data_IF_131203118406
#
_entry.id   IF_131203118406
#
_cell.length_a   1.000
_cell.length_b   1.000
_cell.length_c   1.000
_cell.angle_alpha   90.00
_cell.angle_beta   90.00
_cell.angle_gamma   90.00
#
_symmetry.space_group_name_H-M   'P 1'
#
loop_
_entity.id
_entity.type
_entity.pdbx_description
1 polymer ?
#
# COMPACT_ATOMS: atom_id res chain seq x y z
N UNK A 1 -45.47 6.55 12.70
CA UNK A 1 -44.53 6.13 13.15
C UNK A 1 -43.86 4.66 12.51
N UNK A 2 -44.57 3.63 12.07
CA UNK A 2 -44.24 2.66 11.39
C UNK A 2 -43.48 2.44 10.28
N UNK A 3 -43.71 3.16 9.03
CA UNK A 3 -43.45 3.54 7.43
C UNK A 3 -42.02 4.72 7.54
N UNK A 4 -41.90 5.72 8.81
CA UNK A 4 -40.66 6.20 9.27
C UNK A 4 -39.63 4.77 9.60
N UNK A 5 -39.38 4.08 10.35
CA UNK A 5 -38.91 3.37 10.73
C UNK A 5 -38.22 2.54 9.65
N UNK A 6 -39.20 2.20 8.94
CA UNK A 6 -39.17 1.36 8.02
C UNK A 6 -37.95 1.74 6.74
N UNK A 7 -38.10 3.21 6.72
CA UNK A 7 -37.57 3.94 5.59
C UNK A 7 -36.01 4.20 6.09
N UNK A 8 -35.83 4.27 7.81
CA UNK A 8 -34.59 4.35 8.23
C UNK A 8 -34.17 3.10 8.34
N UNK A 9 -34.92 2.14 8.61
CA UNK A 9 -33.94 0.72 8.04
C UNK A 9 -33.44 0.41 6.74
N UNK A 10 -34.41 0.56 5.90
CA UNK A 10 -33.97 0.86 4.47
C UNK A 10 -32.83 1.48 4.02
N UNK A 11 -32.68 3.25 4.44
CA UNK A 11 -31.71 3.60 4.17
C UNK A 11 -30.04 3.07 5.02
N UNK A 12 -30.04 2.57 6.58
CA UNK A 12 -29.35 1.84 6.82
C UNK A 12 -28.70 0.39 5.97
N UNK A 13 -30.06 -0.33 5.44
CA UNK A 13 -29.62 -1.34 4.94
C UNK A 13 -28.74 -1.44 3.10
N UNK A 14 -29.06 -0.08 2.80
CA UNK A 14 -28.83 0.60 1.88
C UNK A 14 -27.27 0.97 2.03
N UNK A 15 -27.26 1.71 2.85
CA UNK A 15 -25.70 2.17 3.54
C UNK A 15 -24.87 0.70 3.77
N UNK A 16 -25.56 0.23 4.40
CA UNK A 16 -24.48 -1.28 4.32
C UNK A 16 -24.27 -2.21 3.57
N UNK A 17 -24.92 -1.82 2.74
CA UNK A 17 -24.85 -2.61 1.33
C UNK A 17 -23.40 -2.11 0.65
N UNK A 18 -23.83 -0.05 0.85
CA UNK A 18 -22.20 -0.07 0.11
C UNK A 18 -20.78 -0.03 0.47
N UNK A 19 -20.93 -0.14 2.33
CA UNK A 19 -20.22 -0.73 3.19
C UNK A 19 -19.02 -1.72 3.00
N UNK A 20 -19.76 -2.44 1.85
CA UNK A 20 -19.09 -4.01 1.48
C UNK A 20 -18.45 -3.80 0.08
N UNK A 21 -17.83 -2.33 -0.08
CA UNK A 21 -16.41 -2.15 -0.46
C UNK A 21 -15.36 -3.41 -0.41
N UNK A 22 -14.60 -3.70 -0.85
CA UNK A 22 -13.58 -4.63 -0.68
C UNK A 22 -12.70 -4.04 -0.02
N UNK A 23 -11.41 -4.33 1.41
CA UNK A 23 -10.78 -3.52 1.51
C UNK A 23 -9.89 -2.79 0.31
N UNK A 24 -9.51 -4.53 -0.30
CA UNK A 24 -8.89 -3.54 -1.84
C UNK A 24 -9.34 -2.67 -2.44
N UNK A 25 -10.57 -2.55 -2.57
CA UNK A 25 -11.38 -1.45 -3.41
C UNK A 25 -11.08 0.10 -2.84
N UNK A 26 -11.32 -0.21 -1.60
CA UNK A 26 -11.16 1.20 -0.22
C UNK A 26 -9.97 1.77 -0.56
N UNK A 27 -8.40 0.74 -0.57
CA UNK A 27 -7.66 1.14 -0.47
C UNK A 27 -7.23 1.75 -2.17
N UNK A 28 -7.76 1.13 -2.85
CA UNK A 28 -7.29 1.63 -4.36
C UNK A 28 -8.09 3.33 -4.60
N UNK A 29 -9.15 3.50 -3.65
CA UNK A 29 -9.78 4.51 -3.90
C UNK A 29 -9.45 6.11 -3.26
N UNK A 30 -8.52 5.19 -2.21
CA UNK A 30 -7.88 6.25 -1.17
C UNK A 30 -6.14 6.75 -1.58
N UNK A 31 -5.65 6.10 -2.80
CA UNK A 31 -4.25 6.23 -3.37
C UNK A 31 -4.52 6.74 -4.88
N UNK A 32 -5.10 8.52 -5.05
CA UNK A 32 -5.48 8.59 -6.03
C UNK A 32 -3.88 8.70 -7.23
N UNK A 33 -3.54 8.55 -7.92
CA UNK A 33 -2.27 8.76 -8.73
C UNK A 33 -3.21 10.25 -9.43
N UNK A 34 -2.32 11.03 -9.15
CA UNK A 34 -2.79 12.21 -9.43
C UNK A 34 -2.04 12.52 -11.19
N UNK A 35 -3.34 12.25 -12.12
CA UNK A 35 -2.98 12.47 -13.33
C UNK A 35 -2.60 14.24 -13.32
N UNK A 36 -1.21 13.84 -14.02
CA UNK A 36 -0.49 15.32 -14.12
C UNK A 36 -1.14 16.13 -15.01
N UNK A 37 -1.62 15.60 -15.98
CA UNK A 37 -2.08 16.54 -16.73
C UNK A 37 -4.08 17.29 -16.54
N UNK A 38 -4.01 17.18 -15.24
CA UNK A 38 -5.22 17.88 -14.66
C UNK A 38 -4.59 19.51 -13.69
N UNK A 39 -2.58 19.38 -13.33
CA UNK A 39 -2.98 20.11 -13.46
C UNK A 39 -2.16 21.37 -13.61
N UNK A 40 -2.88 22.22 -13.71
CA UNK A 40 -2.08 23.67 -14.34
C UNK A 40 -0.65 24.17 -14.55
N UNK A 41 0.14 23.91 -15.61
CA UNK A 41 1.21 24.66 -15.10
C UNK A 41 1.29 25.85 -14.29
N UNK A 42 2.42 26.13 -13.80
CA UNK A 42 2.94 27.33 -13.59
C UNK A 42 1.54 27.91 -12.02
N UNK A 43 0.87 27.07 -11.68
CA UNK A 43 -0.22 27.22 -10.95
C UNK A 43 0.16 26.80 -9.73
N UNK A 44 0.23 27.47 -8.19
CA UNK A 44 0.10 26.63 -6.93
C UNK A 44 -1.50 26.28 -6.39
N UNK A 45 -1.37 25.42 -6.15
CA UNK A 45 -2.51 24.62 -5.58
C UNK A 45 -1.96 23.88 -4.46
N UNK A 46 -3.23 23.99 -3.71
CA UNK A 46 -3.51 23.52 -1.80
C UNK A 46 -4.26 22.46 -2.01
N UNK A 47 -3.59 20.94 -1.81
CA UNK A 47 -4.40 19.81 -1.77
C UNK A 47 -4.73 19.22 0.00
N UNK A 48 -5.52 18.90 0.16
CA UNK A 48 -5.73 17.64 1.39
C UNK A 48 -6.45 16.53 1.50
N UNK A 49 -5.40 15.92 1.24
CA UNK A 49 -5.64 13.98 1.56
C UNK A 49 -6.58 14.45 3.35
N UNK A 50 -7.88 13.82 3.25
CA UNK A 50 -7.98 13.28 4.50
C UNK A 50 -8.75 11.74 4.41
N UNK A 51 -8.47 11.07 5.44
CA UNK A 51 -8.99 9.64 5.69
C UNK A 51 -9.21 9.80 7.06
N UNK A 52 -10.51 9.26 7.44
CA UNK A 52 -10.71 9.26 9.04
C UNK A 52 -11.01 7.61 8.88
N UNK A 53 -10.68 6.84 10.15
CA UNK A 53 -11.16 5.45 10.22
C UNK A 53 -11.42 4.79 11.14
N UNK A 54 -12.25 3.78 10.99
CA UNK A 54 -12.71 3.32 12.68
C UNK A 54 -12.72 2.17 12.24
N UNK A 55 -11.41 0.80 12.68
CA UNK A 55 -11.81 -0.52 12.56
C UNK A 55 -11.52 -1.61 13.62
N UNK A 56 -12.47 -2.74 13.19
CA UNK A 56 -12.95 -3.09 14.59
C UNK A 56 -13.15 -4.37 14.46
N UNK A 57 -11.95 -5.78 14.88
CA UNK A 57 -11.33 -6.75 14.73
C UNK A 57 -11.81 -8.02 15.63
N UNK A 58 -12.94 -8.62 15.40
CA UNK A 58 -12.83 -9.49 16.35
C UNK A 58 -12.72 -10.72 16.62
N UNK A 59 -11.20 -11.15 17.00
CA UNK A 59 -10.81 -12.31 16.75
C UNK A 59 -10.31 -12.70 18.39
N UNK A 60 -10.45 -14.31 18.09
CA UNK A 60 -9.76 -14.80 19.45
C UNK A 60 -8.56 -16.05 18.55
N UNK A 61 -8.09 -15.71 18.99
CA UNK A 61 -6.72 -17.07 18.45
C UNK A 61 -5.53 -16.50 18.98
N UNK A 62 -4.21 -17.60 18.43
CA UNK A 62 -3.19 -17.57 19.41
C UNK A 62 -2.47 -16.72 18.27
N UNK A 63 -2.67 -16.17 16.81
CA UNK A 63 -1.94 -16.13 15.81
C UNK A 63 -2.26 -14.28 15.43
N UNK A 64 -3.58 -14.47 15.49
CA UNK A 64 -4.17 -12.95 15.65
C UNK A 64 -5.49 -12.32 16.94
N UNK A 65 -5.77 -11.46 17.88
CA UNK A 65 -6.31 -10.87 18.49
C UNK A 65 -7.46 -9.66 18.17
N UNK A 66 -8.20 -10.11 18.47
CA UNK A 66 -9.58 -9.06 18.38
C UNK A 66 -8.86 -7.48 18.61
N UNK A 67 -9.11 -6.19 17.99
CA UNK A 67 -8.86 -4.83 18.20
C UNK A 67 -9.94 -3.81 17.60
N UNK A 68 -9.86 -3.17 17.98
CA UNK A 68 -10.71 -1.44 18.09
C UNK A 68 -9.09 -0.36 17.61
N UNK A 69 -9.43 0.35 16.50
CA UNK A 69 -8.92 1.31 16.09
C UNK A 69 -9.26 2.59 15.32
N UNK A 70 -9.65 3.18 15.93
CA UNK A 70 -10.17 4.53 15.35
C UNK A 70 -8.79 5.59 15.18
N UNK A 71 -8.76 5.77 14.01
CA UNK A 71 -7.77 7.16 13.85
C UNK A 71 -8.06 7.78 12.62
N UNK A 72 -7.11 8.54 12.32
CA UNK A 72 -7.34 9.82 11.19
C UNK A 72 -5.86 9.72 10.55
N UNK A 73 -5.96 10.17 9.36
CA UNK A 73 -4.45 10.60 8.57
C UNK A 73 -5.19 11.88 7.47
N UNK A 74 -4.16 13.24 7.53
CA UNK A 74 -4.19 14.23 7.07
C UNK A 74 -2.88 14.53 6.46
N UNK A 75 -3.26 14.71 5.11
CA UNK A 75 -1.50 15.48 4.71
C UNK A 75 -2.26 16.86 3.46
N UNK A 76 -1.95 17.52 4.52
CA UNK A 76 -1.63 18.98 3.70
C UNK A 76 -0.92 19.06 2.85
N UNK A 77 -1.01 19.57 1.29
CA UNK A 77 0.20 19.77 0.36
C UNK A 77 0.19 20.91 -0.66
N UNK A 78 1.09 21.48 -0.68
CA UNK A 78 1.32 22.83 -2.01
C UNK A 78 2.04 21.93 -2.86
N UNK A 79 0.78 21.74 -4.52
CA UNK A 79 1.46 20.85 -5.72
C UNK A 79 1.49 22.21 -6.84
N UNK A 80 2.62 22.07 -7.26
CA UNK A 80 3.63 23.07 -8.27
C UNK A 80 4.05 22.56 -9.45
N UNK A 81 3.39 22.26 -10.79
CA UNK A 81 3.29 21.83 -12.23
C UNK A 81 4.69 23.11 -12.95
N UNK A 82 6.09 23.07 -12.28
CA UNK A 82 6.62 24.02 -13.20
C UNK A 82 7.30 23.82 -15.05
N UNK A 83 7.20 22.43 -15.41
CA UNK A 83 7.24 21.97 -16.66
C UNK A 83 6.05 21.08 -16.78
N UNK A 84 5.80 20.56 -18.19
CA UNK A 84 4.79 19.63 -18.63
C UNK A 84 5.11 18.39 -18.15
N UNK A 85 6.60 17.55 -17.73
CA UNK A 85 6.65 16.76 -16.91
C UNK A 85 7.07 16.52 -15.81
N UNK A 86 7.19 17.85 -14.92
CA UNK A 86 7.55 17.38 -13.52
C UNK A 86 6.55 18.53 -12.78
N UNK A 87 6.42 17.45 -11.37
CA UNK A 87 5.14 18.03 -10.59
C UNK A 87 6.13 17.98 -9.21
N UNK A 88 5.66 18.62 -8.24
CA UNK A 88 6.58 19.37 -7.32
C UNK A 88 5.41 19.01 -6.15
N UNK A 89 5.43 18.16 -5.04
CA UNK A 89 4.44 18.31 -3.80
C UNK A 89 5.80 18.58 -2.25
N UNK A 90 5.31 19.74 -1.82
CA UNK A 90 5.82 19.63 -0.60
C UNK A 90 4.32 20.27 0.86
N UNK A 91 4.70 19.54 2.31
CA UNK A 91 3.62 19.58 3.16
C UNK A 91 3.95 18.95 4.37
N UNK A 92 2.51 18.42 4.59
CA UNK A 92 2.65 17.72 5.76
C UNK A 92 1.92 16.29 5.98
N UNK A 93 2.24 15.09 7.05
CA UNK A 93 1.73 14.02 7.02
C UNK A 93 1.40 13.63 8.42
N UNK A 94 0.19 14.09 8.73
CA UNK A 94 -0.38 13.86 10.44
C UNK A 94 -1.09 12.29 10.22
N UNK A 95 -0.39 11.44 10.62
CA UNK A 95 -1.51 10.47 11.46
C UNK A 95 -1.92 9.82 13.02
N UNK A 96 -2.76 10.17 13.38
CA UNK A 96 -2.98 9.75 14.75
C UNK A 96 -4.62 8.92 14.45
N UNK A 97 -3.69 7.59 15.17
CA UNK A 97 -4.68 6.66 16.27
C UNK A 97 -4.72 6.10 17.30
N UNK A 98 -5.61 5.56 18.18
CA UNK A 98 -5.96 4.81 19.22
C UNK A 98 -5.76 3.61 19.16
N UNK A 99 -5.70 2.43 20.18
CA UNK A 99 -6.20 1.36 20.31
C UNK A 99 -5.33 0.08 20.54
N UNK A 100 -5.31 -0.91 20.04
CA UNK A 100 -4.05 -1.71 20.82
C UNK A 100 -2.72 -1.44 20.18
N UNK A 101 -1.74 -1.33 21.80
CA UNK A 101 -0.18 -1.37 21.96
C UNK A 101 0.56 -2.36 21.53
N UNK A 102 -0.22 -3.58 20.32
CA UNK A 102 0.01 -4.42 19.89
C UNK A 102 -0.09 -4.83 18.45
N UNK A 103 0.06 -4.07 17.67
CA UNK A 103 0.08 -4.25 15.71
C UNK A 103 1.39 -5.30 15.43
N UNK A 104 0.61 -6.34 15.28
CA UNK A 104 1.45 -7.39 15.14
C UNK A 104 2.21 -6.98 13.40
N UNK A 105 3.10 -6.13 13.25
CA UNK A 105 4.00 -5.98 12.50
C UNK A 105 5.04 -6.53 12.69
N UNK A 106 5.13 -8.27 12.88
CA UNK A 106 6.70 -8.45 13.42
C UNK A 106 8.14 -8.46 12.56
N UNK A 107 7.76 -7.95 11.32
CA UNK A 107 8.52 -7.68 10.94
C UNK A 107 9.81 -6.91 11.27
N UNK A 108 9.17 -5.58 11.55
CA UNK A 108 9.74 -4.40 11.99
C UNK A 108 10.02 -4.15 13.91
N UNK A 109 10.37 -4.67 14.63
CA UNK A 109 10.08 -5.42 15.89
C UNK A 109 11.23 -3.77 16.43
N UNK A 110 12.19 -3.56 15.63
CA UNK A 110 13.35 -2.96 16.09
C UNK A 110 13.22 -1.26 16.08
N UNK A 111 12.48 -1.29 14.81
CA UNK A 111 11.59 0.03 15.23
C UNK A 111 10.88 0.57 15.83
N UNK A 112 9.72 -0.42 16.01
CA UNK A 112 9.08 0.12 17.49
C UNK A 112 9.77 0.03 18.09
N UNK A 113 10.81 -0.69 18.74
CA UNK A 113 11.48 -0.25 20.25
C UNK A 113 12.68 0.61 20.11
N UNK A 114 12.54 1.61 19.27
CA UNK A 114 13.93 2.80 19.62
C UNK A 114 12.72 3.54 18.95
N UNK A 115 11.55 3.41 18.82
CA UNK A 115 10.69 4.69 18.31
C UNK A 115 9.97 4.89 19.51
N UNK A 116 9.64 4.12 20.12
CA UNK A 116 9.57 3.79 21.42
C UNK A 116 7.52 3.48 21.68
N UNK A 117 6.91 3.42 22.49
CA UNK A 117 5.63 3.26 22.36
C UNK A 117 4.80 3.90 22.30
N UNK A 118 5.18 5.50 21.63
CA UNK A 118 4.39 6.44 20.77
C UNK A 118 4.30 5.88 19.58
N UNK A 119 5.01 5.29 18.90
CA UNK A 119 4.98 4.83 17.25
C UNK A 119 3.86 3.51 17.21
N UNK A 120 3.56 2.88 18.33
CA UNK A 120 2.47 2.26 17.51
C UNK A 120 1.05 2.31 18.52
N UNK A 121 0.93 3.83 18.65
CA UNK A 121 -0.05 4.75 19.53
C UNK A 121 0.08 5.73 19.85
N UNK A 122 -0.39 7.02 18.88
CA UNK A 122 0.09 8.18 18.82
C UNK A 122 -0.08 8.85 17.84
N UNK A 123 0.57 10.48 17.39
CA UNK A 123 0.41 11.11 16.52
C UNK A 123 1.93 11.09 15.95
N UNK A 124 1.44 10.92 14.71
CA UNK A 124 2.93 11.01 13.88
C UNK A 124 2.52 11.75 13.10
N UNK A 125 3.82 13.03 13.24
CA UNK A 125 3.96 14.21 12.09
C UNK A 125 5.22 14.26 11.15
N UNK A 126 4.99 14.18 10.00
CA UNK A 126 6.34 13.87 9.15
C UNK A 126 6.23 14.88 8.28
N UNK A 127 7.57 15.19 7.34
CA UNK A 127 7.54 16.19 6.35
C UNK A 127 6.99 15.55 5.11
N UNK A 128 6.23 16.10 4.22
CA UNK A 128 5.38 15.42 2.86
C UNK A 128 6.39 16.43 1.75
N UNK A 129 6.86 15.06 1.24
CA UNK A 129 7.84 15.93 -0.12
C UNK A 129 7.52 15.15 -1.48
N UNK A 130 7.28 15.53 -2.43
CA UNK A 130 7.35 13.98 -3.69
C UNK A 130 7.75 15.20 -4.98
N UNK A 131 8.43 15.02 -5.75
CA UNK A 131 8.70 15.16 -7.24
C UNK A 131 8.31 13.90 -8.20
N UNK A 132 7.39 14.37 -8.64
CA UNK A 132 7.19 13.28 -10.15
C UNK A 132 7.50 14.12 -11.54
N UNK A 133 8.10 12.96 -11.97
CA UNK A 133 8.85 13.26 -13.32
C UNK A 133 8.06 12.18 -14.53
N UNK A 134 7.72 12.70 -15.44
CA UNK A 134 6.89 12.09 -16.66
C UNK A 134 7.77 11.93 -18.04
N UNK A 135 8.04 10.76 -18.29
CA UNK A 135 8.67 10.78 -19.36
C UNK A 135 8.02 9.73 -20.30
N UNK A 136 7.15 10.11 -21.12
CA UNK A 136 6.41 9.20 -21.66
C UNK A 136 6.29 8.38 -21.23
N UNK A 137 5.89 7.03 -21.72
CA UNK A 137 5.56 5.47 -20.54
C UNK A 137 5.82 5.30 -19.20
N UNK A 138 6.81 6.20 -18.63
CA UNK A 138 7.35 5.83 -17.68
C UNK A 138 7.19 7.71 -16.83
N UNK A 139 7.12 7.24 -15.20
CA UNK A 139 7.03 8.51 -14.08
C UNK A 139 7.41 7.65 -13.09
N UNK A 140 8.53 8.93 -13.04
CA UNK A 140 9.60 8.36 -12.07
C UNK A 140 8.98 9.20 -10.69
N UNK A 141 9.47 8.81 -9.67
CA UNK A 141 8.88 9.68 -8.31
C UNK A 141 9.85 9.41 -7.22
N UNK A 142 10.86 10.81 -6.47
CA UNK A 142 11.34 10.53 -5.44
C UNK A 142 10.51 11.35 -4.37
N UNK A 143 10.46 10.78 -3.04
CA UNK A 143 9.67 11.13 -1.75
C UNK A 143 9.13 10.27 -1.31
N UNK A 144 7.80 11.25 -1.19
CA UNK A 144 6.44 9.82 -0.92
C UNK A 144 5.87 9.37 -1.76
N UNK A 145 5.96 7.81 -1.82
CA UNK A 145 5.78 7.36 -3.06
C UNK A 145 4.13 7.03 -3.20
N UNK A 146 4.05 6.60 -4.32
CA UNK A 146 2.37 6.28 -4.90
C UNK A 146 1.98 5.26 -4.45
N UNK A 147 0.95 4.64 -4.19
CA UNK A 147 0.62 3.50 -4.02
C UNK A 147 0.57 3.24 -2.43
N UNK A 148 0.82 3.81 -1.72
CA UNK A 148 1.02 3.69 -0.37
C UNK A 148 0.68 2.71 0.47
N UNK A 149 1.55 1.62 0.69
CA UNK A 149 1.63 0.23 0.92
C UNK A 149 0.71 -0.39 0.51
N UNK A 150 0.02 0.14 -0.85
CA UNK A 150 0.05 -1.34 -1.47
C UNK A 150 0.05 -1.87 -2.84
N UNK A 151 0.68 -1.01 -3.62
CA UNK A 151 1.08 -0.99 -4.77
C UNK A 151 0.83 -2.45 -5.89
N UNK A 152 -0.41 -2.31 -5.78
CA UNK A 152 -0.95 -3.30 -6.13
C UNK A 152 -0.56 -5.10 -6.17
N UNK A 153 -0.23 -5.21 -4.85
CA UNK A 153 -0.04 -6.24 -4.50
C UNK A 153 -1.02 -6.98 -4.03
N UNK A 154 -1.31 -8.34 -4.19
CA UNK A 154 -2.00 -9.23 -3.67
C UNK A 154 -2.09 -9.74 -2.02
N UNK A 155 -3.26 -9.60 -1.60
CA UNK A 155 -3.23 -9.88 -0.05
C UNK A 155 -2.04 -10.74 0.57
N UNK A 156 -1.75 -12.06 0.36
CA UNK A 156 -0.73 -12.65 0.99
C UNK A 156 0.54 -11.99 0.91
N UNK A 157 0.81 -11.18 0.15
CA UNK A 157 1.85 -10.19 0.09
C UNK A 157 1.79 -8.88 0.95
N UNK A 158 0.85 -8.24 1.04
CA UNK A 158 0.53 -7.04 1.23
C UNK A 158 -0.58 -7.32 2.55
N UNK A 159 -0.17 -6.43 3.44
CA UNK A 159 -1.27 -6.25 5.05
C UNK A 159 -1.65 -5.01 4.62
N UNK A 160 -3.43 -4.95 4.56
CA UNK A 160 -4.24 -4.22 4.39
C UNK A 160 -4.10 -2.67 5.71
N UNK A 161 -4.06 -3.18 6.54
CA UNK A 161 -3.58 -2.02 7.64
C UNK A 161 -2.46 -1.52 8.15
N UNK A 162 -1.66 -1.42 7.10
CA UNK A 162 -0.44 -1.02 7.50
C UNK A 162 -0.68 0.54 6.69
N UNK A 163 -1.95 0.65 5.78
CA UNK A 163 -2.50 2.38 5.15
C UNK A 163 -2.90 3.36 6.29
N UNK A 164 -3.10 2.38 7.49
CA UNK A 164 -3.94 2.72 8.68
C UNK A 164 -2.50 3.42 9.67
N UNK A 165 -1.91 2.34 9.44
CA UNK A 165 -0.78 2.64 10.90
C UNK A 165 0.60 2.93 11.06
N UNK A 166 0.89 2.56 9.19
CA UNK A 166 2.16 3.01 9.16
C UNK A 166 3.05 4.46 8.74
N UNK A 167 3.61 5.27 8.65
CA UNK A 167 3.71 6.25 7.89
C UNK A 167 3.75 6.03 6.80
N UNK A 168 4.22 6.90 5.73
CA UNK A 168 3.54 7.01 4.13
C UNK A 168 5.40 6.39 3.78
N UNK A 169 5.46 5.58 2.69
CA UNK A 169 6.39 5.02 2.35
C UNK A 169 7.64 6.37 1.38
N UNK A 170 8.91 5.95 1.88
CA UNK A 170 9.76 7.21 1.23
C UNK A 170 10.06 6.65 0.64
N UNK A 171 10.77 7.10 -0.73
CA UNK A 171 11.93 6.52 -1.73
C UNK A 171 12.08 6.90 -3.11
N UNK A 172 12.07 6.28 -3.83
CA UNK A 172 12.19 6.21 -5.10
C UNK A 172 11.11 4.86 -5.82
N UNK A 173 10.51 5.63 -6.63
CA UNK A 173 9.78 4.66 -7.39
C UNK A 173 9.52 4.57 -8.79
N UNK A 174 9.61 3.80 -9.57
CA UNK A 174 8.87 3.93 -10.98
C UNK A 174 7.46 3.56 -11.72
N UNK A 175 7.09 4.16 -12.13
CA UNK A 175 5.82 3.59 -13.00
C UNK A 175 5.96 3.50 -14.17
N UNK A 176 5.58 2.28 -15.01
CA UNK A 176 5.54 1.88 -16.53
C UNK A 176 4.13 1.67 -16.71
N UNK A 177 3.25 2.62 -17.88
CA UNK A 177 2.26 2.51 -17.79
C UNK A 177 2.13 1.97 -19.70
N UNK A 178 2.02 1.18 -20.17
CA UNK A 178 2.14 0.97 -21.85
C UNK A 178 0.81 0.47 -22.16
N UNK A 179 0.39 0.47 -23.63
CA UNK A 179 -0.92 -0.48 -24.01
C UNK A 179 -1.31 -1.45 -23.25
N UNK A 180 -0.05 -2.74 -23.02
CA UNK A 180 -0.40 -3.58 -22.46
C UNK A 180 0.36 -3.97 -21.16
N UNK A 181 1.70 -3.22 -20.70
CA UNK A 181 2.31 -3.31 -19.69
C UNK A 181 2.33 -2.48 -18.66
N UNK A 182 1.98 -2.68 -17.72
CA UNK A 182 1.83 -2.02 -16.28
C UNK A 182 2.79 -2.26 -15.66
N UNK A 183 3.59 -1.49 -14.37
CA UNK A 183 4.61 -1.91 -14.02
C UNK A 183 4.59 -0.32 -12.91
N UNK A 184 5.01 -1.28 -11.25
CA UNK A 184 5.00 -0.05 -10.55
C UNK A 184 6.21 -1.17 -9.50
N UNK A 185 7.24 -0.41 -9.44
CA UNK A 185 9.29 -0.78 -8.77
C UNK A 185 9.37 0.44 -7.73
N UNK A 186 9.40 0.01 -7.10
CA UNK A 186 9.60 0.88 -5.48
C UNK A 186 11.00 0.76 -4.78
N UNK A 187 11.33 1.53 -3.88
CA UNK A 187 12.35 1.13 -2.53
C UNK A 187 11.95 2.76 -2.14
N UNK A 188 11.35 1.42 -0.46
CA UNK A 188 10.56 2.28 0.44
C UNK A 188 11.78 2.20 1.90
N UNK A 189 12.71 3.29 1.82
CA UNK A 189 13.40 3.14 2.96
C UNK A 189 13.20 3.74 4.42
N UNK A 190 12.81 2.92 4.99
CA UNK A 190 11.90 3.23 6.14
C UNK A 190 13.03 3.79 7.65
N UNK A 191 14.30 3.40 7.49
CA UNK A 191 14.97 3.70 8.39
C UNK A 191 16.31 3.61 7.97
N UNK A 192 17.21 4.68 8.24
CA UNK A 192 18.54 5.39 7.81
C UNK A 192 18.92 5.00 9.04
N UNK A 193 20.36 4.59 9.11
CA UNK A 193 21.66 4.47 10.32
C UNK A 193 22.78 5.86 9.98
N UNK A 194 23.18 6.30 11.38
CA UNK A 194 24.09 7.09 11.10
C UNK A 194 25.13 6.40 12.07
N UNK A 195 26.57 6.38 11.94
CA UNK A 195 27.64 5.62 13.24
C UNK A 195 27.04 6.00 14.64
N UNK A 196 27.00 4.45 15.09
CA UNK A 196 26.67 4.51 16.79
C UNK A 196 25.39 4.75 16.75
N UNK A 197 24.37 4.39 15.70
CA UNK A 197 22.86 4.01 15.77
C UNK A 197 22.65 2.94 16.62
N UNK A 198 21.70 2.81 17.38
CA UNK A 198 21.25 1.88 18.16
C UNK A 198 20.04 1.06 17.56
N UNK A 199 20.27 1.13 16.25
CA UNK A 199 18.89 0.66 15.62
C UNK A 199 19.35 0.08 13.94
N UNK A 200 18.73 -0.76 13.34
CA UNK A 200 19.54 -1.53 12.08
C UNK A 200 18.86 -0.55 10.92
N UNK A 201 19.14 0.05 10.12
CA UNK A 201 19.00 0.23 8.69
C UNK A 201 17.74 -0.61 8.38
N UNK A 202 16.47 0.07 7.84
CA UNK A 202 15.72 -0.72 7.01
C UNK A 202 14.82 -0.75 5.55
N UNK A 203 15.07 -1.29 4.83
CA UNK A 203 13.99 -0.84 3.35
C UNK A 203 12.84 -2.41 2.54
N UNK A 204 12.35 -1.55 2.43
CA UNK A 204 11.37 -2.41 1.37
C UNK A 204 12.08 -2.22 0.09
N UNK A 205 11.95 -3.10 -0.84
CA UNK A 205 12.16 -3.29 -2.43
C UNK A 205 11.08 -4.17 -3.06
N UNK A 206 10.29 -3.42 -4.08
CA UNK A 206 9.26 -3.94 -4.36
C UNK A 206 8.94 -3.64 -6.02
N UNK A 207 8.19 -4.80 -6.61
CA UNK A 207 7.75 -4.66 -7.54
C UNK A 207 6.66 -5.64 -8.24
N UNK A 208 5.95 -5.03 -8.87
CA UNK A 208 4.63 -5.50 -9.31
C UNK A 208 4.03 -5.05 -10.72
N UNK A 209 3.87 -5.92 -11.29
CA UNK A 209 4.11 -5.46 -13.24
C UNK A 209 2.49 -6.27 -13.39
N UNK A 210 2.02 -6.02 -14.32
CA UNK A 210 1.42 -6.88 -15.22
C UNK A 210 1.22 -6.60 -16.60
N UNK A 211 1.17 -8.11 -17.85
CA UNK A 211 1.00 -7.82 -18.99
C UNK A 211 -0.29 -8.29 -19.34
N UNK A 212 -0.72 -7.70 -20.68
CA UNK A 212 -1.89 -7.94 -21.01
C UNK A 212 -1.87 -8.94 -22.26
N UNK A 213 -1.98 -10.37 -21.92
CA UNK A 213 -1.36 -11.48 -23.16
C UNK A 213 -2.65 -11.46 -24.13
N UNK A 214 -3.99 -11.34 -23.90
CA UNK A 214 -5.63 -10.76 -24.48
C UNK A 214 -6.21 -9.79 -24.03
N UNK A 215 -6.53 -8.98 -24.74
CA UNK A 215 -7.39 -7.65 -24.83
C UNK A 215 -8.49 -8.40 -25.50
N UNK A 216 -9.55 -7.77 -24.86
CA UNK A 216 -11.08 -8.16 -25.34
C UNK A 216 -11.01 -6.63 -26.60
N UNK A 217 -11.85 -6.96 -27.32
CA UNK A 217 -12.15 -5.81 -28.20
C UNK A 217 -13.36 -5.01 -27.65
N UNK A 218 -14.45 -5.22 -27.30
CA UNK A 218 -15.91 -4.70 -26.76
C UNK A 218 -16.05 -5.24 -25.71
N UNK A 219 -16.25 -6.21 -25.82
CA UNK A 219 -16.73 -7.80 -24.69
C UNK A 219 -16.29 -8.65 -25.50
N UNK A 220 -15.67 -9.41 -24.65
CA UNK A 220 -15.11 -10.73 -24.10
C UNK A 220 -14.11 -11.14 -23.64
N UNK A 221 -13.29 -11.78 -23.43
CA UNK A 221 -11.96 -12.51 -22.86
C UNK A 221 -10.95 -11.32 -22.59
N UNK A 222 -10.53 -11.00 -21.20
CA UNK A 222 -9.33 -10.22 -21.20
C UNK A 222 -7.83 -11.46 -20.43
N UNK A 223 -6.96 -11.92 -20.73
CA UNK A 223 -6.02 -12.72 -19.87
C UNK A 223 -4.69 -11.53 -19.94
N UNK A 224 -4.55 -11.41 -18.70
CA UNK A 224 -2.94 -10.43 -17.72
C UNK A 224 -2.68 -11.90 -16.91
N UNK A 225 -1.01 -11.46 -17.08
CA UNK A 225 0.20 -12.39 -16.58
C UNK A 225 0.23 -11.24 -15.52
N UNK A 226 0.14 -11.24 -13.95
CA UNK A 226 0.25 -10.53 -13.08
C UNK A 226 1.66 -11.23 -12.55
N UNK A 227 2.70 -10.46 -12.18
CA UNK A 227 3.95 -11.00 -11.81
C UNK A 227 4.17 -9.82 -10.32
N UNK A 228 4.91 -10.62 -9.00
CA UNK A 228 5.11 -9.51 -7.71
C UNK A 228 6.58 -10.10 -7.27
N UNK A 229 7.02 -9.14 -6.59
CA UNK A 229 8.24 -9.49 -5.97
C UNK A 229 8.48 -8.33 -5.07
N UNK A 230 8.82 -9.01 -3.80
CA UNK A 230 8.98 -7.87 -2.60
C UNK A 230 9.96 -8.44 -1.44
N UNK A 231 11.01 -7.59 -1.50
CA UNK A 231 12.21 -7.85 -0.46
C UNK A 231 12.38 -7.13 0.75
N UNK A 232 12.39 -7.69 1.77
CA UNK A 232 12.27 -6.97 3.10
C UNK A 232 13.86 -7.10 3.46
N UNK A 233 14.84 -6.41 4.08
CA UNK A 233 15.62 -6.22 4.28
C UNK A 233 16.13 -5.34 5.74
N UNK A 234 17.40 -5.60 6.33
CA UNK A 234 17.14 -5.03 7.47
C UNK A 234 18.86 -5.65 8.16
N UNK A 235 19.27 -4.54 8.16
CA UNK A 235 20.80 -4.44 9.40
C UNK A 235 21.91 -4.92 7.88
N UNK A 236 23.02 -4.91 7.84
CA UNK A 236 24.25 -5.23 7.01
C UNK A 236 24.89 -4.13 7.11
N UNK A 237 24.98 -2.70 7.62
CA UNK A 237 25.23 -1.09 7.78
C UNK A 237 26.39 -1.60 9.31
N UNK A 238 27.27 -0.47 9.49
CA UNK A 238 27.71 -0.26 10.81
C UNK A 238 26.67 0.55 12.09
N UNK A 239 25.87 -0.81 12.33
CA UNK A 239 25.14 0.07 13.30
C UNK A 239 26.37 -0.53 15.18
N UNK A 240 25.32 -0.11 16.17
CA UNK A 240 25.69 -0.58 17.50
C UNK A 240 24.57 -1.89 17.77
N UNK A 241 24.35 -2.42 17.23
CA UNK A 241 23.28 -3.31 18.17
C UNK A 241 24.06 -4.88 17.46
N UNK A 242 23.42 -5.96 18.11
CA UNK A 242 23.59 -7.71 18.38
C UNK A 242 23.14 -8.14 17.22
N UNK A 243 22.31 -7.34 16.63
CA UNK A 243 21.00 -7.97 15.71
C UNK A 243 21.84 -8.34 14.29
N UNK A 244 21.81 -9.89 13.97
CA UNK A 244 21.85 -10.21 12.45
C UNK A 244 20.95 -9.30 11.71
N UNK A 245 21.91 -9.88 10.36
CA UNK A 245 21.39 -8.93 8.82
C UNK A 245 20.14 -9.88 8.85
N UNK A 246 18.74 -9.44 8.05
CA UNK A 246 17.32 -10.37 8.08
C UNK A 246 16.98 -10.18 6.64
N UNK A 247 17.25 -10.89 5.49
CA UNK A 247 16.70 -10.64 4.32
C UNK A 247 15.28 -11.44 3.57
N UNK A 248 14.39 -11.20 3.79
CA UNK A 248 13.32 -11.80 3.65
C UNK A 248 12.67 -11.49 2.07
N UNK A 249 12.65 -12.48 1.38
CA UNK A 249 11.91 -12.51 -0.12
C UNK A 249 10.78 -13.19 -0.27
N UNK A 250 9.58 -12.40 -1.38
CA UNK A 250 8.68 -12.76 -1.43
C UNK A 250 8.19 -12.70 -2.74
N UNK A 251 7.23 -13.30 -3.32
CA UNK A 251 6.93 -12.94 -4.43
C UNK A 251 5.53 -13.82 -5.21
N UNK A 252 5.26 -13.56 -6.31
CA UNK A 252 4.09 -14.40 -7.17
C UNK A 252 4.08 -14.53 -8.46
N UNK A 253 3.41 -15.50 -9.32
CA UNK A 253 3.20 -15.53 -10.69
C UNK A 253 1.79 -15.96 -10.65
N UNK A 254 0.93 -15.36 -11.29
CA UNK A 254 -0.36 -14.94 -11.70
C UNK A 254 -1.19 -15.15 -12.96
N UNK A 255 -2.27 -15.84 -13.11
CA UNK A 255 -3.09 -15.29 -14.08
C UNK A 255 -4.02 -14.85 -13.52
N UNK A 256 -4.97 -14.26 -14.42
CA UNK A 256 -6.22 -12.92 -14.23
C UNK A 256 -6.75 -13.51 -15.56
N UNK A 257 -7.83 -13.80 -15.55
CA UNK A 257 -8.97 -14.35 -16.81
C UNK A 257 -10.30 -13.30 -16.08
N UNK A 258 -10.46 -12.94 -16.97
CA UNK A 258 -11.96 -11.73 -17.23
C UNK A 258 -12.82 -11.84 -18.52
N UNK A 259 -13.38 -12.39 -17.92
CA UNK A 259 -14.87 -12.28 -19.03
C UNK A 259 -15.48 -10.68 -18.93
N UNK A 260 -16.02 -9.92 -19.98
CA UNK A 260 -16.77 -8.89 -19.86
C UNK A 260 -18.10 -8.97 -20.97
N UNK A 261 -19.41 -9.49 -20.68
CA UNK A 261 -20.44 -8.87 -21.01
C UNK A 261 -21.73 -7.64 -21.26
N UNK A 262 -22.09 -7.53 -22.05
CA UNK A 262 -23.32 -5.95 -21.75
C UNK A 262 -24.63 -7.03 -21.81
N UNK A 263 -24.51 -7.35 -20.62
CA UNK A 263 -25.45 -7.90 -19.63
C UNK A 263 -25.79 -6.47 -18.46
N UNK A 264 -27.30 -6.31 -17.90
CA UNK A 264 -27.63 -5.60 -17.87
C UNK A 264 -27.59 -6.28 -15.63
N UNK A 265 -27.32 -7.34 -15.63
CA UNK A 265 -27.25 -8.12 -14.38
C UNK A 265 -25.95 -8.23 -13.64
N UNK A 266 -25.48 -9.10 -14.57
CA UNK A 266 -24.08 -9.66 -14.56
C UNK A 266 -23.06 -9.20 -16.26
N UNK A 267 -22.15 -8.15 -15.48
CA UNK A 267 -21.64 -7.65 -16.44
C UNK A 267 -19.95 -8.33 -16.70
N UNK A 268 -19.60 -8.83 -15.87
CA UNK A 268 -17.83 -8.93 -15.50
C UNK A 268 -18.05 -10.31 -14.52
N UNK A 269 -16.97 -11.27 -14.76
CA UNK A 269 -16.91 -12.15 -14.05
C UNK A 269 -15.31 -12.41 -14.25
N UNK A 270 -14.56 -12.08 -13.19
CA UNK A 270 -13.23 -12.59 -13.03
C UNK A 270 -12.52 -13.68 -12.19
N UNK A 271 -11.67 -14.35 -12.94
CA UNK A 271 -10.83 -15.41 -12.18
C UNK A 271 -9.36 -15.19 -12.07
N UNK A 272 -8.87 -15.12 -10.91
CA UNK A 272 -7.06 -14.82 -10.36
C UNK A 272 -6.80 -15.70 -9.54
N UNK A 273 -5.45 -16.55 -10.05
CA UNK A 273 -4.68 -17.28 -9.67
C UNK A 273 -3.52 -17.32 -9.32
N UNK A 274 -2.87 -17.52 -8.49
CA UNK A 274 -1.34 -17.07 -7.88
C UNK A 274 -0.74 -18.21 -6.86
N UNK A 275 0.85 -18.83 -7.88
CA UNK A 275 1.93 -19.31 -6.97
C UNK A 275 2.68 -18.69 -6.64
N UNK A 276 2.90 -18.72 -5.26
CA UNK A 276 3.52 -17.83 -4.32
C UNK A 276 4.45 -18.96 -3.83
N UNK A 277 5.97 -17.86 -3.53
CA UNK A 277 7.00 -18.39 -3.12
C UNK A 277 7.71 -17.33 -1.82
N UNK A 278 8.08 -17.77 -0.88
CA UNK A 278 8.71 -17.29 0.14
C UNK A 278 10.13 -17.60 0.58
N UNK A 279 11.26 -16.74 0.46
CA UNK A 279 12.57 -17.37 0.60
C UNK A 279 13.48 -16.20 1.70
N UNK A 280 13.60 -16.85 3.10
CA UNK A 280 14.84 -16.23 3.82
C UNK A 280 15.99 -16.76 3.65
N UNK A 281 16.42 -15.52 2.97
CA UNK A 281 18.13 -15.35 2.88
C UNK A 281 18.95 -15.25 4.22
N UNK A 282 18.62 -13.91 4.99
CA UNK A 282 19.36 -14.27 6.05
C UNK A 282 18.28 -14.31 7.04
N UNK A 283 18.52 -14.20 8.69
CA UNK A 283 17.91 -13.96 9.54
C UNK A 283 17.35 -15.52 10.22
N UNK A 284 16.78 -15.67 11.02
CA UNK A 284 15.52 -16.70 11.66
C UNK A 284 14.74 -16.14 12.19
N UNK A 285 14.03 -15.58 11.25
CA UNK A 285 12.23 -14.86 11.51
C UNK A 285 11.84 -16.57 11.87
N UNK A 286 11.55 -17.40 10.85
CA UNK A 286 11.18 -18.38 10.80
C UNK A 286 11.61 -19.24 10.81
N UNK A 287 10.91 -20.51 11.35
CA UNK A 287 11.46 -22.21 11.22
C UNK A 287 12.18 -22.88 10.30
N UNK A 288 11.86 -22.20 8.94
CA UNK A 288 11.68 -22.54 7.88
C UNK A 288 12.59 -21.56 6.54
N UNK A 289 13.28 -21.73 5.76
CA UNK A 289 13.84 -20.92 4.92
C UNK A 289 13.15 -20.35 3.29
N UNK A 290 12.28 -21.60 3.25
CA UNK A 290 11.41 -21.46 1.82
C UNK A 290 10.17 -22.46 2.04
N UNK A 291 9.39 -21.29 1.25
CA UNK A 291 7.89 -21.42 1.20
C UNK A 291 6.94 -21.22 -0.11
N UNK A 292 6.25 -22.50 -0.40
CA UNK A 292 5.37 -21.90 -1.19
C UNK A 292 3.45 -22.17 -1.17
N UNK A 293 2.44 -21.27 -1.51
CA UNK A 293 1.65 -21.99 -1.84
C UNK A 293 0.67 -21.22 -3.12
N UNK A 294 -0.36 -21.80 -2.90
CA UNK A 294 -1.16 -20.78 -3.91
C UNK A 294 -2.72 -20.22 -3.49
N UNK A 295 -3.01 -19.10 -4.07
CA UNK A 295 -3.80 -18.29 -4.20
C UNK A 295 -5.11 -18.07 -4.77
#
# INVERSE_FOLDING_TARGET
>A
MRRALLLVFGILLAAVADAQTSEVDLFRQLTPQHDMDSIEMKTLYLDVDALAFFKDNEFDGNIAKGYTLPGARLTPHLTYRPRPELSLELGLSALMYHGTNRYPNYAFHDIVTWKGGAYQGGAHLLPYFRATAQLGAATFVLGDLYGTAHHGLILPLYKPENLLTTDPEKGFQTLIRTRRWKMDAWIDWQSFIYEMDKHQEAFTVGMTQSVELLRPKAHGWALELPVQLMVQHRGGEQDDTDLGVQTLCNGSIGLQLRKTWNHRVLNAAEVEMHTLGAYQQAGKLWPFNTGAALW
#
